data_IF_302080006182
#
_entry.id   IF_302080006182
#
_cell.length_a   1.000
_cell.length_b   1.000
_cell.length_c   1.000
_cell.angle_alpha   90.00
_cell.angle_beta   90.00
_cell.angle_gamma   90.00
#
_symmetry.space_group_name_H-M   'P 1'
#
loop_
_entity.id
_entity.type
_entity.pdbx_description
1 polymer ?
#
# COMPACT_ATOMS: atom_id res chain seq x y z
N UNK A 1 23.75 24.48 39.62
CA UNK A 1 24.31 23.74 38.30
C UNK A 1 23.20 23.47 37.74
N UNK A 2 22.48 24.09 36.57
CA UNK A 2 20.73 24.01 35.77
C UNK A 2 21.76 23.26 34.57
N UNK A 3 21.38 22.36 34.26
CA UNK A 3 21.74 21.71 32.94
C UNK A 3 20.22 21.82 32.16
N UNK A 4 20.00 22.97 31.33
CA UNK A 4 18.97 23.19 30.55
C UNK A 4 19.03 22.49 29.19
N UNK A 5 18.70 21.14 29.01
CA UNK A 5 18.01 20.37 28.04
C UNK A 5 17.66 20.95 27.22
N UNK A 6 18.02 21.97 26.43
CA UNK A 6 17.02 22.17 25.28
C UNK A 6 17.20 21.33 23.98
N UNK A 7 15.61 20.59 24.28
CA UNK A 7 15.38 19.54 23.28
C UNK A 7 14.88 20.84 22.08
N UNK A 8 15.97 20.89 21.16
CA UNK A 8 15.45 21.50 19.93
C UNK A 8 15.31 20.38 19.19
N UNK A 9 14.36 20.43 18.52
CA UNK A 9 13.60 19.59 17.35
C UNK A 9 13.41 20.10 16.42
N UNK A 10 13.91 19.63 15.58
CA UNK A 10 13.84 19.84 14.15
C UNK A 10 12.83 20.40 13.43
N UNK A 11 12.31 21.42 12.51
CA UNK A 11 11.23 21.59 12.01
C UNK A 11 10.44 20.33 11.52
N UNK A 12 11.41 19.27 10.67
CA UNK A 12 10.79 18.27 10.27
C UNK A 12 10.25 17.45 11.14
N UNK A 13 10.90 16.98 12.36
CA UNK A 13 10.59 16.52 13.02
C UNK A 13 9.05 16.92 13.85
N UNK A 14 9.09 17.93 14.32
CA UNK A 14 7.64 18.36 14.55
C UNK A 14 6.84 18.17 13.33
N UNK A 15 6.89 18.79 12.18
CA UNK A 15 5.70 18.47 11.19
C UNK A 15 5.59 16.60 10.81
N UNK A 16 6.56 15.94 11.29
CA UNK A 16 6.13 14.65 10.93
C UNK A 16 5.35 14.29 12.34
N UNK A 17 5.75 14.21 13.55
CA UNK A 17 4.65 13.97 15.03
C UNK A 17 3.61 15.19 14.72
N UNK A 18 2.91 15.81 14.24
CA UNK A 18 2.01 16.71 13.98
C UNK A 18 1.01 16.19 13.14
N UNK A 19 2.18 15.85 11.58
CA UNK A 19 0.72 14.74 10.92
C UNK A 19 0.07 13.56 11.60
N UNK A 20 1.65 12.79 12.34
CA UNK A 20 0.50 11.44 12.85
C UNK A 20 -0.01 11.79 14.12
N UNK A 21 0.04 12.63 15.15
CA UNK A 21 -1.13 13.44 15.86
C UNK A 21 -2.67 14.17 15.26
N UNK A 22 -2.79 14.62 13.73
CA UNK A 22 -3.98 14.86 13.25
C UNK A 22 -4.41 13.35 13.03
N UNK A 23 -3.47 12.58 12.29
CA UNK A 23 -3.84 11.17 11.89
C UNK A 23 -4.90 10.72 12.49
N UNK A 24 -4.13 10.38 13.77
CA UNK A 24 -4.56 9.87 15.10
C UNK A 24 -6.22 10.19 15.55
N UNK A 25 -6.45 11.47 15.91
CA UNK A 25 -7.49 12.17 16.19
C UNK A 25 -8.66 12.19 14.98
N UNK A 26 -8.15 12.14 13.28
CA UNK A 26 -9.03 11.70 12.30
C UNK A 26 -9.60 10.64 12.67
N UNK A 27 -8.69 9.50 12.89
CA UNK A 27 -8.71 7.97 12.42
C UNK A 27 -9.55 7.61 14.20
N UNK A 28 -9.68 7.73 14.94
CA UNK A 28 -10.50 8.21 16.32
C UNK A 28 -12.00 8.80 16.16
N UNK A 29 -12.07 9.67 15.59
CA UNK A 29 -12.62 10.23 15.55
C UNK A 29 -13.83 9.59 14.57
N UNK A 30 -13.20 8.71 12.93
CA UNK A 30 -13.79 8.53 11.80
C UNK A 30 -14.06 6.97 12.43
N UNK A 31 -13.37 6.20 13.20
CA UNK A 31 -13.56 4.41 13.11
C UNK A 31 -15.02 4.22 13.54
N UNK A 32 -15.46 4.97 14.62
CA UNK A 32 -16.94 4.44 15.17
C UNK A 32 -18.01 4.75 13.78
N UNK A 33 -17.62 5.24 12.93
CA UNK A 33 -18.72 5.11 11.74
C UNK A 33 -18.63 4.00 10.83
N UNK A 34 -17.25 3.24 11.13
CA UNK A 34 -16.81 2.79 9.69
C UNK A 34 -17.27 1.49 10.03
N UNK A 35 -18.06 1.15 10.32
CA UNK A 35 -19.01 -0.62 11.13
C UNK A 35 -19.16 -1.75 9.68
N UNK A 36 -19.49 -0.88 8.61
CA UNK A 36 -19.83 -1.94 7.52
C UNK A 36 -18.89 -2.63 6.54
N UNK A 37 -19.48 -3.70 5.82
CA UNK A 37 -18.55 -4.84 4.72
C UNK A 37 -17.28 -4.79 5.49
N UNK A 38 -16.28 -4.42 5.50
CA UNK A 38 -14.82 -6.04 5.72
C UNK A 38 -14.38 -5.81 6.91
N UNK A 39 -14.96 -4.20 7.33
CA UNK A 39 -14.77 -3.72 8.93
C UNK A 39 -15.96 -4.28 10.40
N UNK A 40 -16.85 -4.69 9.85
CA UNK A 40 -17.81 -6.18 10.63
C UNK A 40 -16.59 -7.28 10.81
N UNK A 41 -16.22 -7.72 10.23
CA UNK A 41 -15.47 -9.19 9.81
C UNK A 41 -14.57 -8.50 10.49
N UNK A 42 -13.71 -7.71 10.56
CA UNK A 42 -12.82 -7.42 11.57
C UNK A 42 -13.12 -7.21 12.68
N UNK A 43 -13.70 -6.12 13.18
CA UNK A 43 -14.69 -6.46 14.96
C UNK A 43 -14.42 -7.50 15.29
N UNK A 44 -15.11 -8.24 14.82
CA UNK A 44 -15.73 -9.69 15.31
C UNK A 44 -14.69 -10.29 15.57
N UNK A 45 -13.76 -10.33 14.90
CA UNK A 45 -12.40 -11.52 14.84
C UNK A 45 -11.58 -10.25 15.78
N UNK A 46 -11.55 -9.19 15.66
CA UNK A 46 -10.35 -8.52 16.73
C UNK A 46 -11.45 -8.93 18.42
N UNK A 47 -12.49 -8.89 18.25
CA UNK A 47 -13.26 -9.00 19.81
C UNK A 47 -12.76 -10.47 20.27
N UNK A 48 -13.03 -11.56 19.20
CA UNK A 48 -13.18 -12.82 19.90
C UNK A 48 -11.32 -13.36 20.23
N UNK A 49 -10.55 -13.04 19.36
CA UNK A 49 -9.26 -13.39 19.47
C UNK A 49 -8.79 -13.20 21.28
N UNK A 50 -8.76 -12.18 22.40
CA UNK A 50 -8.80 -12.53 23.48
C UNK A 50 -8.91 -14.00 23.71
N UNK A 51 -9.74 -15.00 23.38
CA UNK A 51 -10.37 -16.03 23.98
C UNK A 51 -9.66 -17.29 23.32
N UNK A 52 -8.80 -16.99 22.41
CA UNK A 52 -7.83 -18.36 21.77
C UNK A 52 -6.59 -18.20 22.18
N UNK A 53 -5.61 -18.83 22.58
CA UNK A 53 -4.47 -19.38 22.04
C UNK A 53 -3.53 -18.84 20.73
N UNK A 54 -2.45 -18.51 20.55
CA UNK A 54 -1.64 -18.41 19.60
C UNK A 54 -2.11 -19.17 18.12
N UNK A 55 -1.91 -20.24 18.36
CA UNK A 55 -2.14 -21.59 17.21
C UNK A 55 -4.14 -21.35 16.38
N UNK A 56 -4.73 -21.57 17.71
CA UNK A 56 -6.26 -21.70 17.13
C UNK A 56 -6.44 -20.15 17.09
N UNK A 57 -6.70 -18.78 17.27
CA UNK A 57 -6.72 -17.40 17.13
C UNK A 57 -5.94 -17.59 15.67
N UNK A 58 -4.73 -18.16 15.23
CA UNK A 58 -4.35 -18.15 13.92
C UNK A 58 -5.13 -19.13 13.29
N UNK A 59 -5.80 -20.09 13.14
CA UNK A 59 -6.82 -20.33 12.72
C UNK A 59 -7.88 -20.22 12.74
N UNK A 60 -8.52 -19.64 13.68
CA UNK A 60 -10.12 -18.66 13.69
C UNK A 60 -9.67 -17.51 12.74
N UNK A 61 -8.46 -16.74 12.81
CA UNK A 61 -8.54 -15.60 12.26
C UNK A 61 -8.16 -15.85 10.43
N UNK A 62 -7.51 -16.75 10.15
CA UNK A 62 -7.64 -17.21 8.92
C UNK A 62 -8.38 -17.91 8.23
N UNK A 63 -9.47 -18.30 9.01
CA UNK A 63 -10.78 -19.16 8.21
C UNK A 63 -11.65 -18.15 8.23
N UNK A 64 -11.99 -17.23 9.11
CA UNK A 64 -12.65 -16.06 9.00
C UNK A 64 -12.55 -14.67 8.22
N UNK A 65 -11.38 -14.03 7.73
CA UNK A 65 -10.44 -13.56 6.64
C UNK A 65 -10.51 -13.98 5.81
N UNK A 66 -9.86 -15.21 5.58
CA UNK A 66 -9.83 -16.00 4.10
C UNK A 66 -8.45 -15.42 3.95
N UNK A 67 -7.62 -15.16 4.49
CA UNK A 67 -6.00 -14.75 3.81
C UNK A 67 -4.97 -15.07 5.34
N UNK A 68 -3.88 -15.53 5.38
CA UNK A 68 -2.85 -15.40 5.76
C UNK A 68 -1.98 -14.66 6.31
N UNK A 69 -2.30 -13.52 6.93
CA UNK A 69 -1.48 -12.60 7.05
C UNK A 69 -0.64 -12.21 8.20
N UNK A 70 0.44 -13.16 8.86
CA UNK A 70 0.90 -13.27 9.61
C UNK A 70 0.80 -11.77 11.06
N UNK A 71 1.77 -11.09 10.20
CA UNK A 71 1.76 -9.53 11.48
C UNK A 71 0.66 -9.10 11.87
N UNK A 72 -0.22 -8.96 10.84
CA UNK A 72 -1.50 -8.00 11.21
C UNK A 72 -2.81 -9.12 12.50
N UNK A 73 -2.12 -10.43 11.94
CA UNK A 73 -2.95 -11.37 13.12
C UNK A 73 -2.08 -11.33 14.60
N UNK A 74 -0.32 -10.94 14.39
CA UNK A 74 0.16 -11.62 15.84
C UNK A 74 -0.37 -10.37 16.22
N UNK A 75 -0.23 -8.62 15.99
CA UNK A 75 -0.30 -7.63 16.31
C UNK A 75 -1.98 -7.08 16.75
N UNK A 76 -2.80 -7.77 16.20
CA UNK A 76 -4.31 -7.74 16.74
C UNK A 76 -4.71 -8.85 17.82
N UNK A 77 -3.94 -9.90 17.82
CA UNK A 77 -4.03 -10.61 18.46
C UNK A 77 -3.21 -10.41 20.01
N UNK A 78 -2.25 -9.89 19.94
CA UNK A 78 -1.32 -9.11 21.08
C UNK A 78 -2.58 -7.85 21.61
N UNK A 79 -2.81 -6.98 20.65
CA UNK A 79 -3.41 -5.48 20.66
C UNK A 79 -4.94 -5.72 21.98
N UNK A 80 -5.60 -6.69 21.19
CA UNK A 80 -7.00 -7.45 21.08
C UNK A 80 -7.32 -7.57 23.13
N UNK A 81 -6.17 -8.04 23.70
CA UNK A 81 -6.48 -8.24 24.93
C UNK A 81 -5.85 -6.92 25.96
N UNK A 82 -5.39 -5.75 25.49
CA UNK A 82 -4.99 -4.67 26.04
C UNK A 82 -5.93 -3.48 25.86
N UNK A 83 -6.73 -2.84 24.35
CA UNK A 83 -6.56 -2.23 24.02
C UNK A 83 -8.25 -2.03 22.73
N UNK A 84 -8.96 -1.53 22.91
CA UNK A 84 -9.92 -1.56 21.74
C UNK A 84 -9.43 -1.40 20.53
N UNK A 85 -10.19 -2.09 19.49
CA UNK A 85 -10.19 -1.98 17.85
C UNK A 85 -9.69 -0.68 17.48
N UNK A 86 -10.59 0.17 17.75
CA UNK A 86 -10.71 1.92 17.15
C UNK A 86 -9.38 2.34 18.14
N UNK A 87 -8.49 2.46 18.90
CA UNK A 87 -7.63 2.87 19.24
C UNK A 87 -6.36 2.24 19.02
N UNK A 88 -6.24 1.09 18.66
CA UNK A 88 -5.15 -0.05 18.18
C UNK A 88 -4.73 0.32 16.94
N UNK A 89 -5.90 0.71 15.92
CA UNK A 89 -6.10 1.07 14.47
C UNK A 89 -5.85 2.06 14.09
N UNK A 90 -6.42 3.51 14.98
CA UNK A 90 -5.95 5.20 14.82
C UNK A 90 -3.97 4.94 15.05
N UNK A 91 -3.68 4.60 16.48
CA UNK A 91 -2.04 4.25 16.56
C UNK A 91 -1.67 4.03 15.41
N UNK A 92 -2.16 2.66 14.79
CA UNK A 92 -1.42 2.37 13.25
C UNK A 92 -1.57 2.92 12.31
N UNK A 93 -2.77 3.75 12.58
CA UNK A 93 -2.48 4.76 11.52
C UNK A 93 -1.72 5.89 11.40
N UNK A 94 -1.54 6.64 12.94
CA UNK A 94 -0.64 7.59 13.36
C UNK A 94 1.11 6.78 12.93
N UNK A 95 1.35 5.81 13.29
CA UNK A 95 2.45 5.51 13.00
C UNK A 95 2.90 5.03 11.55
N UNK A 96 1.68 4.53 10.26
CA UNK A 96 2.30 4.84 8.93
C UNK A 96 2.30 6.31 8.66
N UNK A 97 1.41 7.55 9.11
CA UNK A 97 1.42 8.61 8.91
C UNK A 97 2.98 9.40 9.21
N UNK A 98 3.55 8.73 10.03
CA UNK A 98 5.07 9.01 10.41
C UNK A 98 6.23 8.81 9.62
N UNK A 99 5.55 7.46 8.99
CA UNK A 99 7.21 6.83 8.63
C UNK A 99 6.61 6.98 6.71
N UNK A 100 5.57 7.45 6.84
CA UNK A 100 4.94 8.02 4.89
C UNK A 100 5.69 9.64 4.73
N UNK A 101 5.22 10.03 6.13
CA UNK A 101 5.84 11.50 5.88
C UNK A 101 7.72 11.54 6.32
N UNK A 102 8.03 10.46 6.55
CA UNK A 102 9.81 10.01 6.37
C UNK A 102 10.08 9.58 5.53
N UNK A 103 9.18 8.61 4.40
CA UNK A 103 9.84 8.39 3.55
C UNK A 103 9.76 9.55 2.16
N UNK A 104 8.53 10.29 2.10
CA UNK A 104 8.66 11.47 1.51
C UNK A 104 9.42 12.49 1.37
N UNK A 105 9.93 12.68 2.71
CA UNK A 105 10.90 13.64 3.16
C UNK A 105 12.45 13.33 2.41
N UNK A 106 12.85 11.77 2.64
CA UNK A 106 13.77 10.82 1.96
C UNK A 106 13.49 11.32 0.43
N UNK A 107 12.73 11.31 -0.22
CA UNK A 107 12.20 11.73 -1.24
C UNK A 107 12.31 13.00 -1.58
N UNK A 108 12.24 13.76 -0.75
CA UNK A 108 12.90 15.32 -1.52
C UNK A 108 11.58 16.48 -1.49
N UNK A 109 10.58 15.38 -1.02
CA UNK A 109 8.86 16.65 -1.10
C UNK A 109 9.44 17.70 0.12
N UNK A 110 8.86 18.82 -0.43
CA UNK A 110 8.30 19.96 0.58
C UNK A 110 7.79 18.98 1.88
N UNK A 111 7.40 19.97 3.09
CA UNK A 111 6.92 19.71 4.15
C UNK A 111 5.60 19.21 4.14
N UNK A 112 5.11 20.97 3.70
CA UNK A 112 3.47 21.13 3.11
C UNK A 112 3.22 19.65 2.22
N UNK A 113 3.70 19.57 1.09
CA UNK A 113 3.05 18.31 0.09
C UNK A 113 3.35 17.13 0.68
N UNK A 114 4.15 16.60 1.62
CA UNK A 114 4.42 15.44 2.63
C UNK A 114 2.97 15.29 3.37
N UNK A 115 3.05 16.59 4.09
CA UNK A 115 1.59 16.36 4.77
C UNK A 115 0.43 16.74 3.87
N UNK A 116 -0.39 17.59 3.09
CA UNK A 116 -1.17 17.44 2.41
C UNK A 116 -1.70 16.33 1.67
N UNK A 117 -0.16 15.16 0.87
CA UNK A 117 -0.37 13.66 0.53
C UNK A 117 -0.79 12.65 1.65
N UNK A 118 -0.21 12.74 2.37
CA UNK A 118 -0.55 11.96 3.96
C UNK A 118 -2.18 12.19 4.56
N UNK A 119 -2.73 13.53 4.38
CA UNK A 119 -4.53 13.66 5.01
C UNK A 119 -4.92 13.30 3.90
N UNK A 120 -4.87 13.92 2.80
CA UNK A 120 -6.00 13.95 1.75
C UNK A 120 -6.01 13.45 0.38
N UNK A 121 -5.08 12.46 0.73
CA UNK A 121 -4.91 11.55 -0.94
C UNK A 121 -5.77 10.32 -0.28
N UNK A 122 -6.54 10.17 -1.25
CA UNK A 122 -7.19 8.96 -1.33
C UNK A 122 -7.30 7.92 -0.76
N UNK A 123 -5.99 7.39 -1.61
CA UNK A 123 -5.21 5.89 -1.21
C UNK A 123 -4.91 5.75 0.08
N UNK A 124 -4.41 7.43 1.12
CA UNK A 124 -3.53 7.33 2.42
C UNK A 124 -4.92 6.29 3.09
N UNK A 125 -6.63 7.37 2.82
CA UNK A 125 -7.57 7.09 3.76
C UNK A 125 -7.77 5.67 3.31
N UNK A 126 -7.69 5.71 2.03
CA UNK A 126 -7.87 3.64 1.60
C UNK A 126 -7.38 2.88 2.72
N UNK A 127 -6.20 3.26 3.12
CA UNK A 127 -5.01 2.24 3.54
C UNK A 127 -5.31 2.39 5.30
N UNK A 128 -5.86 3.37 5.87
CA UNK A 128 -5.65 3.84 6.85
C UNK A 128 -7.68 3.12 7.77
N UNK A 129 -8.38 3.32 7.00
CA UNK A 129 -9.11 2.62 7.09
C UNK A 129 -9.91 1.36 6.72
N UNK A 130 -9.98 1.70 5.30
CA UNK A 130 -10.67 0.08 4.61
C UNK A 130 -9.54 -1.14 4.60
N UNK A 131 -8.21 -0.52 4.05
CA UNK A 131 -7.35 -1.86 3.82
C UNK A 131 -6.01 -2.19 5.07
N UNK A 132 -7.00 -2.56 6.43
CA UNK A 132 -6.43 -2.53 7.44
C UNK A 132 -5.18 -3.68 7.60
N UNK A 133 -5.19 -5.06 6.78
CA UNK A 133 -4.41 -5.70 6.47
C UNK A 133 -3.17 -5.19 5.54
N UNK A 134 -3.45 -4.59 4.41
CA UNK A 134 -2.59 -3.72 3.89
C UNK A 134 -1.53 -2.65 4.59
N UNK A 135 -2.18 -2.01 5.17
CA UNK A 135 -1.71 -1.28 6.14
C UNK A 135 -0.28 -1.49 6.45
N UNK A 136 0.08 -2.50 7.10
CA UNK A 136 1.25 -3.33 7.70
C UNK A 136 2.38 -3.25 6.83
N UNK A 137 1.68 -4.29 5.94
CA UNK A 137 2.92 -4.02 4.53
C UNK A 137 2.87 -2.92 4.23
N UNK A 138 2.65 -1.87 4.02
CA UNK A 138 2.99 -0.79 3.40
C UNK A 138 3.39 -0.13 4.44
N UNK A 139 3.73 -0.20 5.71
CA UNK A 139 4.32 0.36 6.90
C UNK A 139 5.87 -0.13 7.08
N UNK A 140 6.13 -1.13 7.00
CA UNK A 140 7.58 -2.25 6.38
C UNK A 140 7.61 -1.89 5.50
N UNK A 141 7.19 -1.82 4.39
CA UNK A 141 7.61 -1.19 2.69
C UNK A 141 8.22 -0.05 3.09
N UNK A 142 7.65 0.79 3.57
CA UNK A 142 8.24 2.63 3.53
C UNK A 142 9.23 2.73 4.60
N UNK A 143 9.51 1.40 5.74
CA UNK A 143 10.52 1.80 6.66
C UNK A 143 11.91 0.85 6.00
N UNK A 144 11.47 -0.16 4.48
CA UNK A 144 12.86 -0.43 4.18
C UNK A 144 13.08 0.46 3.19
N UNK A 145 12.33 1.25 2.72
CA UNK A 145 12.54 2.26 1.47
C UNK A 145 13.47 3.24 2.23
N UNK A 146 12.87 3.98 3.31
CA UNK A 146 13.69 4.08 4.07
C UNK A 146 15.12 4.22 4.39
N UNK A 147 15.34 2.75 4.75
CA UNK A 147 16.46 1.96 4.92
C UNK A 147 17.40 1.67 3.68
N UNK A 148 17.08 2.26 2.23
CA UNK A 148 17.48 1.15 1.51
C UNK A 148 19.06 1.31 1.31
N UNK A 149 19.82 2.34 1.73
CA UNK A 149 21.35 2.40 1.77
C UNK A 149 22.28 1.62 3.21
N UNK A 150 20.88 1.15 3.76
CA UNK A 150 21.35 -0.03 5.03
C UNK A 150 20.87 -1.27 5.00
N UNK A 151 21.63 -1.99 4.01
CA UNK A 151 21.51 -3.41 3.73
C UNK A 151 20.72 -4.69 4.87
N UNK A 152 21.14 -4.32 6.24
CA UNK A 152 20.79 -5.34 7.57
C UNK A 152 19.11 -4.47 7.68
N UNK A 153 19.08 -3.28 7.72
CA UNK A 153 17.71 -2.74 8.12
C UNK A 153 16.71 -3.05 6.95
N UNK A 154 17.24 -2.66 5.77
CA UNK A 154 16.58 -2.93 4.55
C UNK A 154 15.81 -4.03 4.34
N UNK A 155 16.99 -5.33 4.36
CA UNK A 155 16.67 -6.88 3.95
C UNK A 155 15.32 -7.30 5.16
N UNK A 156 15.61 -6.63 6.70
CA UNK A 156 14.99 -7.13 7.67
C UNK A 156 13.47 -6.56 7.66
N UNK A 157 13.27 -5.17 7.46
CA UNK A 157 12.25 -4.30 6.80
C UNK A 157 11.40 -5.27 6.02
N UNK A 158 12.18 -5.58 4.97
CA UNK A 158 11.59 -5.79 3.38
C UNK A 158 11.02 -7.43 3.60
N UNK A 159 11.65 -8.36 4.58
CA UNK A 159 11.29 -9.58 4.85
C UNK A 159 9.41 -9.06 5.99
N UNK A 160 9.85 -8.69 6.87
CA UNK A 160 8.95 -8.23 7.77
C UNK A 160 7.51 -7.63 6.61
N UNK A 161 7.89 -6.30 5.62
CA UNK A 161 6.68 -6.20 4.74
C UNK A 161 6.37 -7.40 3.59
N UNK A 162 6.89 -8.31 3.75
CA UNK A 162 6.51 -9.60 2.28
C UNK A 162 5.83 -10.60 3.67
N UNK A 163 5.90 -10.76 4.84
CA UNK A 163 5.16 -11.42 5.86
C UNK A 163 3.71 -11.07 6.10
N UNK A 164 4.13 -9.41 6.79
CA UNK A 164 2.78 -8.73 6.46
C UNK A 164 2.11 -9.09 5.32
N UNK A 165 1.80 -8.90 4.43
CA UNK A 165 1.15 -8.66 3.10
C UNK A 165 1.80 -8.57 1.47
N UNK A 166 1.32 -9.94 1.02
CA UNK A 166 2.14 -10.35 -0.19
C UNK A 166 1.85 -9.51 -1.83
N UNK A 167 0.72 -8.48 -1.02
CA UNK A 167 0.65 -7.59 -2.61
C UNK A 167 1.85 -6.37 -2.32
N UNK A 168 2.59 -6.23 -1.50
CA UNK A 168 3.80 -5.30 -1.20
C UNK A 168 4.88 -6.01 -2.11
N UNK A 169 5.02 -7.29 -2.44
CA UNK A 169 5.71 -8.19 -3.71
C UNK A 169 5.57 -7.48 -5.28
N UNK A 170 4.78 -6.67 -5.62
CA UNK A 170 4.55 -5.99 -6.78
C UNK A 170 6.03 -4.95 -6.53
N UNK A 171 5.84 -4.07 -5.66
CA UNK A 171 6.56 -3.23 -5.55
C UNK A 171 7.96 -3.60 -5.48
N UNK A 172 8.84 -4.49 -5.09
CA UNK A 172 10.11 -5.50 -4.75
C UNK A 172 9.96 -6.14 -6.41
N UNK A 173 9.30 -6.70 -6.97
CA UNK A 173 8.89 -7.18 -8.48
C UNK A 173 9.39 -5.96 -9.40
N UNK A 174 9.09 -4.87 -8.79
CA UNK A 174 9.34 -3.80 -9.72
C UNK A 174 10.69 -3.55 -9.82
N UNK A 175 11.08 -3.44 -8.54
CA UNK A 175 12.66 -3.41 -8.28
C UNK A 175 13.54 -4.59 -9.22
N UNK A 176 13.14 -5.55 -8.04
CA UNK A 176 13.75 -6.87 -8.63
C UNK A 176 14.25 -6.59 -10.42
N UNK A 177 12.68 -6.67 -11.39
CA UNK A 177 12.36 -6.76 -12.95
C UNK A 177 13.45 -5.81 -13.33
N UNK A 178 13.75 -4.77 -12.69
CA UNK A 178 14.61 -3.48 -13.42
C UNK A 178 16.07 -4.17 -13.28
N UNK A 179 16.59 -4.65 -12.40
CA UNK A 179 17.46 -4.69 -11.72
C UNK A 179 18.38 -6.30 -13.13
N UNK A 180 17.14 -7.20 -13.28
CA UNK A 180 17.52 -8.72 -13.99
C UNK A 180 16.89 -7.76 -15.62
N UNK A 181 16.04 -6.97 -16.07
CA UNK A 181 16.29 -6.49 -17.26
C UNK A 181 17.71 -5.87 -17.85
N UNK A 182 18.13 -4.89 -16.76
CA UNK A 182 19.44 -4.03 -17.05
C UNK A 182 20.54 -5.31 -17.05
N UNK A 183 20.84 -6.27 -16.31
CA UNK A 183 21.48 -7.25 -16.58
C UNK A 183 21.65 -7.76 -17.60
N UNK A 184 20.22 -8.28 -18.51
CA UNK A 184 20.17 -8.61 -19.60
C UNK A 184 20.93 -7.98 -20.83
N UNK A 185 20.22 -6.95 -20.89
CA UNK A 185 20.87 -5.69 -21.85
C UNK A 185 22.42 -5.35 -21.54
N UNK A 186 22.79 -5.61 -20.11
CA UNK A 186 24.34 -5.49 -19.81
C UNK A 186 24.52 -6.80 -20.75
N UNK A 187 24.46 -7.86 -20.51
CA UNK A 187 25.29 -9.06 -21.08
C UNK A 187 25.12 -9.21 -22.54
N UNK A 188 24.15 -8.42 -23.32
CA UNK A 188 24.13 -8.82 -24.70
C UNK A 188 24.66 -7.47 -25.23
N UNK A 189 24.98 -6.47 -24.82
CA UNK A 189 26.37 -5.13 -25.24
C UNK A 189 27.72 -6.02 -24.56
N UNK A 190 28.04 -6.87 -24.21
CA UNK A 190 29.17 -6.95 -23.55
C UNK A 190 29.61 -7.98 -23.16
N UNK A 191 29.04 -9.47 -23.52
CA UNK A 191 29.11 -10.50 -23.33
C UNK A 191 29.86 -11.38 -21.87
N UNK A 192 29.67 -10.04 -21.19
CA UNK A 192 29.96 -10.67 -19.71
C UNK A 192 28.63 -10.86 -18.84
N UNK A 193 29.03 -11.65 -17.90
CA UNK A 193 28.12 -12.24 -17.09
C UNK A 193 29.00 -12.26 -15.60
N UNK A 194 28.75 -10.90 -14.70
CA UNK A 194 29.32 -10.95 -13.33
C UNK A 194 28.61 -12.84 -12.49
N UNK A 195 29.46 -12.85 -11.75
CA UNK A 195 28.69 -14.46 -11.00
C UNK A 195 28.06 -13.80 -10.09
N UNK A 196 27.58 -12.35 -9.45
CA UNK A 196 26.16 -12.19 -9.06
C UNK A 196 24.95 -12.27 -9.91
N UNK A 197 25.24 -12.13 -10.94
CA UNK A 197 23.89 -12.30 -11.77
C UNK A 197 23.06 -13.08 -12.18
N UNK A 198 24.31 -14.82 -11.46
CA UNK A 198 23.35 -15.93 -11.54
C UNK A 198 22.18 -15.86 -10.85
N UNK A 199 22.53 -15.57 -9.64
CA UNK A 199 21.13 -15.81 -8.33
C UNK A 199 20.22 -14.29 -9.00
N UNK A 200 20.33 -13.57 -10.01
CA UNK A 200 19.16 -12.86 -10.70
C UNK A 200 18.32 -14.04 -11.29
N UNK A 201 18.43 -14.92 -12.43
CA UNK A 201 17.99 -16.01 -12.99
C UNK A 201 16.93 -16.77 -12.18
N UNK A 202 17.25 -16.65 -10.51
CA UNK A 202 16.21 -17.32 -9.97
C UNK A 202 14.65 -15.96 -9.73
N UNK A 203 15.04 -14.95 -9.92
CA UNK A 203 13.91 -13.78 -9.44
C UNK A 203 12.80 -14.23 -10.45
N UNK A 204 12.61 -14.53 -11.47
CA UNK A 204 11.57 -15.61 -11.86
C UNK A 204 10.75 -16.69 -11.37
N UNK A 205 12.25 -17.57 -10.70
CA UNK A 205 11.61 -19.17 -10.10
C UNK A 205 11.13 -18.41 -8.86
N UNK A 206 10.91 -17.26 -8.42
CA UNK A 206 10.20 -16.94 -6.99
C UNK A 206 9.25 -16.00 -7.20
N UNK A 207 8.51 -15.62 -8.61
CA UNK A 207 7.19 -15.19 -8.95
C UNK A 207 6.50 -16.92 -9.91
N UNK A 208 7.17 -17.79 -10.13
CA UNK A 208 6.63 -19.23 -10.66
C UNK A 208 5.75 -20.20 -9.76
N UNK A 209 6.90 -19.87 -8.69
CA UNK A 209 5.65 -21.08 -7.72
C UNK A 209 4.20 -20.35 -7.10
N UNK A 210 3.99 -19.02 -7.01
CA UNK A 210 2.35 -18.70 -6.90
C UNK A 210 1.85 -18.96 -8.33
N UNK A 211 2.31 -18.81 -9.11
CA UNK A 211 1.43 -19.11 -10.90
C UNK A 211 1.24 -19.91 -11.15
N UNK A 212 2.23 -21.19 -10.78
CA UNK A 212 2.07 -22.30 -10.93
C UNK A 212 0.90 -23.53 -9.95
N UNK A 213 1.35 -23.12 -8.48
CA UNK A 213 0.43 -23.84 -7.46
C UNK A 213 -0.97 -23.44 -7.46
N UNK A 214 -1.16 -21.71 -7.62
CA UNK A 214 -2.08 -21.23 -7.72
C UNK A 214 -2.94 -21.76 -9.58
N UNK A 215 -2.94 -22.52 -9.87
CA UNK A 215 -3.42 -22.51 -11.07
C UNK A 215 -5.15 -22.66 -11.61
N UNK A 216 -5.26 -23.45 -10.60
CA UNK A 216 -7.08 -23.52 -10.49
C UNK A 216 -7.39 -22.17 -9.93
N UNK A 217 -7.01 -21.08 -8.90
CA UNK A 217 -7.15 -20.32 -8.22
C UNK A 217 -7.36 -19.26 -9.16
N UNK A 218 -5.76 -19.02 -10.01
CA UNK A 218 -6.46 -18.05 -11.30
C UNK A 218 -6.79 -18.06 -12.39
N UNK A 219 -6.84 -19.55 -13.11
CA UNK A 219 -7.97 -19.76 -14.09
C UNK A 219 -9.28 -19.58 -14.01
N UNK A 220 -9.63 -19.83 -12.41
CA UNK A 220 -11.15 -19.63 -12.18
C UNK A 220 -11.24 -17.86 -11.81
N UNK A 221 -10.19 -17.11 -11.54
CA UNK A 221 -10.66 -15.62 -11.32
C UNK A 221 -10.29 -15.47 -13.10
N UNK A 222 -9.30 -15.67 -13.67
CA UNK A 222 -9.40 -15.51 -15.12
C UNK A 222 -10.61 -16.00 -16.06
N UNK A 223 -10.97 -16.79 -15.58
CA UNK A 223 -12.69 -17.28 -16.63
C UNK A 223 -13.59 -16.49 -15.83
N UNK A 224 -13.53 -15.76 -14.25
CA UNK A 224 -14.85 -14.78 -14.12
C UNK A 224 -14.28 -13.68 -14.15
N UNK A 225 -13.25 -13.26 -14.84
CA UNK A 225 -12.84 -12.25 -15.31
C UNK A 225 -13.15 -11.97 -17.08
N UNK A 226 -13.23 -13.63 -17.95
CA UNK A 226 -13.46 -13.22 -19.21
C UNK A 226 -14.62 -13.56 -19.52
N UNK A 227 -15.64 -14.01 -18.82
CA UNK A 227 -17.01 -14.36 -18.39
C UNK A 227 -17.70 -13.07 -18.39
N UNK A 228 -17.52 -12.30 -17.72
CA UNK A 228 -18.31 -10.76 -17.59
C UNK A 228 -17.34 -9.48 -18.31
N UNK A 229 -17.76 -9.27 -19.56
CA UNK A 229 -16.75 -8.31 -20.23
C UNK A 229 -17.76 -6.92 -19.43
N UNK A 230 -16.56 -6.89 -18.20
CA UNK A 230 -16.96 -5.63 -17.16
C UNK A 230 -15.92 -4.45 -18.09
N UNK A 231 -16.77 -3.45 -18.33
CA UNK A 231 -16.21 -1.84 -18.65
C UNK A 231 -14.85 -1.62 -17.52
N UNK A 232 -15.12 -1.62 -16.10
CA UNK A 232 -14.64 -1.49 -14.95
C UNK A 232 -13.01 -2.05 -14.97
N UNK A 233 -12.32 -2.93 -16.12
CA UNK A 233 -11.13 -3.32 -16.54
C UNK A 233 -10.39 -2.47 -17.19
N UNK A 234 -11.20 -1.98 -17.97
CA UNK A 234 -10.51 -1.53 -19.21
C UNK A 234 -10.26 0.12 -18.60
N UNK A 235 -10.96 0.54 -17.57
CA UNK A 235 -10.73 1.99 -16.78
C UNK A 235 -9.69 1.81 -15.51
N UNK A 236 -9.65 0.87 -15.22
CA UNK A 236 -8.09 -0.06 -14.50
C UNK A 236 -6.85 0.50 -14.82
N UNK A 237 -7.10 -0.28 -16.13
CA UNK A 237 -5.96 -0.16 -16.74
C UNK A 237 -5.67 1.01 -17.46
N UNK A 238 -6.58 2.11 -18.15
CA UNK A 238 -6.35 3.75 -18.35
C UNK A 238 -5.94 4.03 -16.98
N UNK A 239 -6.27 3.72 -15.80
CA UNK A 239 -5.61 4.51 -14.86
C UNK A 239 -3.91 4.03 -14.58
N UNK A 240 -3.44 3.11 -14.65
CA UNK A 240 -2.33 2.94 -14.67
C UNK A 240 -1.64 3.12 -15.99
N UNK A 241 -1.79 3.33 -16.97
CA UNK A 241 -1.71 3.73 -18.26
C UNK A 241 -1.25 5.17 -17.88
N UNK A 242 -1.89 5.96 -17.68
CA UNK A 242 -2.31 7.70 -17.36
C UNK A 242 -0.85 7.51 -16.13
N UNK A 243 -1.31 6.65 -14.78
CA UNK A 243 -0.10 6.70 -13.93
C UNK A 243 1.51 6.48 -15.01
N UNK A 244 1.72 6.02 -15.79
CA UNK A 244 3.07 5.61 -16.60
C UNK A 244 3.62 6.78 -17.40
N UNK A 245 2.51 7.69 -17.68
CA UNK A 245 2.61 8.53 -18.74
C UNK A 245 2.97 9.95 -17.59
N UNK A 246 2.67 9.99 -16.50
CA UNK A 246 3.07 11.15 -15.74
C UNK A 246 4.08 10.53 -14.97
N UNK A 247 4.12 9.62 -14.51
CA UNK A 247 5.79 9.10 -14.03
C UNK A 247 7.04 9.37 -15.38
N UNK A 248 6.50 9.26 -16.22
CA UNK A 248 7.67 9.51 -17.74
C UNK A 248 7.76 10.61 -17.85
N UNK A 249 6.60 11.96 -17.32
CA UNK A 249 6.82 13.08 -17.22
C UNK A 249 8.40 13.96 -16.58
N UNK A 250 8.34 12.97 -14.90
CA UNK A 250 8.89 13.18 -14.21
C UNK A 250 10.20 12.65 -14.21
N UNK A 251 10.49 11.27 -14.69
CA UNK A 251 11.53 10.78 -14.10
C UNK A 251 12.61 11.12 -15.29
N UNK A 252 14.01 11.25 -14.59
CA UNK A 252 15.48 11.25 -15.59
C UNK A 252 15.87 10.31 -16.23
N UNK A 253 15.01 8.86 -15.79
CA UNK A 253 15.27 7.64 -16.80
C UNK A 253 14.76 6.46 -17.31
N UNK A 254 13.59 7.73 -18.57
CA UNK A 254 12.45 6.72 -19.25
C UNK A 254 12.77 5.25 -19.13
N UNK A 255 13.58 4.78 -19.49
CA UNK A 255 14.05 3.33 -20.02
C UNK A 255 13.43 2.74 -18.75
N UNK A 256 13.85 2.65 -17.07
CA UNK A 256 13.63 2.82 -16.06
C UNK A 256 12.41 2.94 -15.82
N UNK A 257 11.81 3.67 -15.66
CA UNK A 257 10.59 4.01 -15.57
C UNK A 257 9.63 2.81 -16.44
N UNK A 258 9.54 2.72 -17.35
CA UNK A 258 8.87 1.71 -18.04
C UNK A 258 8.83 0.46 -17.50
N UNK A 259 10.11 0.10 -17.93
CA UNK A 259 10.97 -1.36 -16.69
C UNK A 259 9.78 -1.20 -15.99
N UNK A 260 9.74 -0.74 -14.52
CA UNK A 260 9.37 -0.67 -13.41
C UNK A 260 7.78 -0.80 -13.33
N UNK A 261 7.06 -0.29 -14.52
CA UNK A 261 5.91 -0.33 -14.51
C UNK A 261 5.62 -1.31 -15.18
N UNK A 262 6.06 -2.41 -16.44
CA UNK A 262 5.60 -3.57 -16.60
C UNK A 262 5.18 -5.05 -15.79
N UNK A 263 5.88 -5.28 -14.52
CA UNK A 263 5.43 -6.05 -13.29
C UNK A 263 3.78 -5.07 -12.80
N UNK A 264 3.87 -4.15 -13.05
CA UNK A 264 2.48 -3.54 -11.91
C UNK A 264 1.60 -3.54 -13.28
N UNK A 265 1.69 -3.68 -14.92
CA UNK A 265 0.37 -3.84 -15.55
C UNK A 265 0.31 -5.00 -15.84
N UNK A 266 1.17 -5.84 -15.74
CA UNK A 266 0.94 -7.33 -15.46
C UNK A 266 0.16 -7.87 -13.72
N UNK A 267 0.58 -7.06 -12.96
CA UNK A 267 -0.29 -7.25 -11.40
C UNK A 267 -1.69 -6.67 -11.96
N UNK A 268 -1.68 -5.72 -12.34
CA UNK A 268 -3.63 -5.20 -12.74
C UNK A 268 -4.44 -6.50 -13.64
N UNK A 269 -3.98 -7.49 -14.76
CA UNK A 269 -4.57 -7.77 -14.83
C UNK A 269 -4.71 -9.40 -13.99
N UNK A 270 -3.51 -9.62 -13.17
CA UNK A 270 -3.55 -10.84 -12.23
C UNK A 270 -4.53 -10.72 -11.09
N UNK A 271 -4.19 -9.40 -10.71
CA UNK A 271 -4.81 -9.53 -9.03
C UNK A 271 -6.04 -8.19 -8.75
N UNK A 272 -6.54 -7.83 -9.95
CA UNK A 272 -7.14 -6.61 -10.16
C UNK A 272 -6.59 -5.03 -10.16
N UNK A 273 -7.43 -4.03 -10.47
CA UNK A 273 -6.89 -3.16 -11.01
C UNK A 273 -6.86 -2.21 -9.50
N UNK A 274 -7.59 -2.05 -8.97
CA UNK A 274 -8.16 -0.79 -7.56
C UNK A 274 -6.70 -1.22 -6.64
N UNK A 275 -6.28 -2.21 -5.58
CA UNK A 275 -5.58 -2.24 -5.08
C UNK A 275 -4.12 -2.26 -5.79
N UNK A 276 -4.08 -2.51 -6.93
CA UNK A 276 -2.45 -2.38 -7.91
C UNK A 276 -2.69 -0.96 -8.43
N UNK A 277 -3.33 -0.14 -8.67
CA UNK A 277 -3.67 1.40 -8.88
C UNK A 277 -2.72 2.53 -7.89
N UNK A 278 -2.79 1.81 -6.85
CA UNK A 278 -2.30 2.42 -5.68
C UNK A 278 -0.63 2.44 -5.82
N UNK A 279 -0.52 1.06 -5.94
CA UNK A 279 1.20 0.61 -5.79
C UNK A 279 1.18 2.11 -7.34
N UNK A 280 0.77 1.94 -8.39
CA UNK A 280 1.10 2.28 -9.53
C UNK A 280 1.37 4.05 -9.33
N UNK A 281 0.47 4.55 -8.31
CA UNK A 281 0.66 6.16 -7.97
C UNK A 281 1.81 5.97 -6.67
N UNK A 282 2.16 4.97 -5.99
CA UNK A 282 3.00 5.57 -5.35
C UNK A 282 4.26 5.69 -6.00
N UNK A 283 4.49 4.88 -7.40
CA UNK A 283 5.63 5.38 -8.27
C UNK A 283 5.42 6.49 -8.80
N UNK A 284 4.19 7.23 -9.45
CA UNK A 284 4.51 8.16 -9.72
C UNK A 284 4.58 9.31 -8.73
N UNK A 285 4.14 9.16 -7.53
CA UNK A 285 4.90 10.02 -6.17
C UNK A 285 6.57 9.68 -5.78
N UNK A 286 7.05 8.78 -6.21
CA UNK A 286 8.64 7.96 -6.35
C UNK A 286 9.20 9.07 -7.45
N UNK A 287 9.07 9.48 -8.48
CA UNK A 287 9.48 10.41 -9.46
C UNK A 287 8.94 11.56 -9.23
N UNK A 288 7.62 11.75 -9.09
CA UNK A 288 7.32 13.47 -8.89
C UNK A 288 7.35 14.30 -7.89
N UNK A 289 7.56 13.73 -6.59
CA UNK A 289 8.52 14.41 -5.31
C UNK A 289 9.88 14.78 -5.70
N UNK A 290 10.61 14.68 -5.89
CA UNK A 290 11.82 14.98 -6.46
C UNK A 290 11.89 15.78 -7.12
N UNK A 291 10.99 16.25 -7.90
CA UNK A 291 11.15 17.68 -9.07
C UNK A 291 10.25 18.72 -7.86
N UNK A 292 10.94 19.88 -7.47
CA UNK A 292 10.68 20.91 -7.19
C UNK A 292 9.82 20.16 -5.54
N UNK A 293 10.76 19.68 -5.06
CA UNK A 293 9.87 19.23 -3.62
C UNK A 293 8.39 18.71 -3.75
N UNK A 294 7.98 18.10 -5.51
CA UNK A 294 6.23 17.73 -5.22
C UNK A 294 5.40 19.20 -5.75
N UNK A 295 5.76 20.04 -5.68
CA UNK A 295 5.20 21.38 -6.26
C UNK A 295 5.17 21.08 -7.63
N UNK A 296 4.88 20.79 -8.41
CA UNK A 296 4.54 20.54 -9.76
C UNK A 296 3.32 20.00 -10.11
N UNK A 297 2.81 20.07 -11.50
CA UNK A 297 1.39 20.09 -12.19
C UNK A 297 1.25 19.07 -11.91
N UNK A 298 1.91 17.51 -12.51
CA UNK A 298 1.27 15.84 -11.92
C UNK A 298 0.96 15.78 -10.69
N UNK A 299 1.44 16.02 -10.14
CA UNK A 299 1.48 15.65 -8.39
C UNK A 299 0.19 16.69 -7.54
N UNK A 300 0.02 18.08 -8.24
CA UNK A 300 -0.96 18.91 -7.55
C UNK A 300 -2.16 18.02 -8.11
N UNK A 301 -2.62 18.35 -9.72
CA UNK A 301 -3.32 18.07 -10.41
C UNK A 301 -3.75 16.45 -9.88
N UNK A 302 -3.05 15.49 -9.36
CA UNK A 302 -3.13 13.93 -8.86
C UNK A 302 -4.00 14.25 -7.36
N UNK A 303 -3.18 15.25 -6.52
CA UNK A 303 -3.50 15.17 -5.48
C UNK A 303 -5.20 16.55 -5.22
N UNK A 304 -5.53 17.11 -6.30
CA UNK A 304 -6.64 17.92 -6.16
C UNK A 304 -7.53 16.58 -6.18
N UNK A 305 -7.61 15.55 -7.40
CA UNK A 305 -8.43 15.08 -7.97
C UNK A 305 -8.87 13.66 -6.61
N UNK A 306 -7.35 13.14 -6.16
CA UNK A 306 -7.81 12.25 -4.56
C UNK A 306 -8.63 13.02 -3.95
N UNK A 307 -7.76 13.79 -3.29
CA UNK A 307 -8.62 15.34 -2.15
C UNK A 307 -10.01 15.54 -2.58
N UNK A 308 -10.97 15.18 -3.97
CA UNK A 308 -12.35 15.17 -4.01
C UNK A 308 -12.73 13.86 -3.79
N UNK A 309 -12.07 12.31 -4.36
CA UNK A 309 -12.35 10.85 -3.79
C UNK A 309 -12.17 10.96 -2.36
N UNK A 310 -11.49 11.72 -1.72
CA UNK A 310 -11.80 11.51 -0.08
C UNK A 310 -12.65 11.93 0.44
N UNK A 311 -13.10 12.89 0.21
CA UNK A 311 -14.34 13.94 0.83
C UNK A 311 -15.75 12.64 0.35
N UNK A 312 -15.40 12.30 -0.64
CA UNK A 312 -16.95 11.41 -0.58
C UNK A 312 -16.50 9.72 -0.17
N UNK A 313 -15.10 9.41 -0.35
CA UNK A 313 -15.18 8.30 0.70
C UNK A 313 -15.43 8.83 2.20
N UNK A 314 -14.94 9.64 2.97
CA UNK A 314 -15.02 9.97 4.24
C UNK A 314 -17.06 10.19 4.78
N UNK A 315 -17.69 10.81 3.23
CA UNK A 315 -19.12 10.90 3.60
C UNK A 315 -19.84 10.02 3.42
N UNK A 316 -19.15 8.83 2.79
CA UNK A 316 -19.94 7.41 2.61
C UNK A 316 -19.91 6.81 3.67
N UNK A 317 -18.33 6.81 4.42
CA UNK A 317 -17.90 6.46 5.83
C UNK A 317 -19.16 6.68 6.61
N UNK A 318 -19.83 7.99 6.67
CA UNK A 318 -20.07 8.74 8.02
C UNK A 318 -21.93 8.05 7.56
N UNK A 319 -22.03 8.22 6.44
CA UNK A 319 -24.00 7.86 6.21
C UNK A 319 -24.05 6.59 5.52
N UNK A 320 -23.62 5.90 5.57
CA UNK A 320 -23.51 4.16 5.24
C UNK A 320 -22.91 3.32 5.90
N UNK A 321 -21.78 4.41 6.64
CA UNK A 321 -20.87 2.96 7.32
C UNK A 321 -20.03 2.12 6.47
N UNK A 322 -19.94 2.08 5.41
CA UNK A 322 -18.80 1.84 4.21
C UNK A 322 -18.86 2.93 3.11
N UNK A 323 -17.16 2.74 3.44
CA UNK A 323 -16.53 3.70 2.48
C UNK A 323 -16.63 3.29 0.66
N UNK A 324 -17.22 2.45 0.20
CA UNK A 324 -17.29 2.08 -0.74
C UNK A 324 -18.93 1.64 -1.22
N UNK A 325 -19.72 2.19 -0.35
CA UNK A 325 -20.72 2.56 -0.61
C UNK A 325 -21.22 3.02 -1.95
N UNK A 326 -21.92 2.28 -2.83
CA UNK A 326 -22.19 3.08 -4.33
C UNK A 326 -23.58 2.73 -3.85
N UNK A 327 -24.64 3.79 -3.59
CA UNK A 327 -26.10 3.49 -3.56
C UNK A 327 -26.53 2.50 -4.91
N UNK A 328 -27.24 1.15 -4.56
CA UNK A 328 -27.69 0.17 -5.71
C UNK A 328 -28.83 0.32 -5.57
N UNK A 329 -29.72 1.57 -6.52
CA UNK A 329 -31.04 1.16 -7.14
C UNK A 329 -31.58 0.20 -8.06
N UNK A 330 -30.53 -0.68 -8.07
CA UNK A 330 -30.70 -1.62 -8.91
C UNK A 330 -30.48 -3.47 -7.50
N UNK A 331 -30.38 -3.25 -6.62
CA UNK A 331 -30.79 -4.66 -5.92
C UNK A 331 -32.81 -5.01 -5.65
N UNK A 332 -33.27 -4.13 -6.14
CA UNK A 332 -34.93 -3.97 -6.41
C UNK A 332 -35.26 -4.86 -7.78
N UNK A 333 -34.28 -4.81 -8.83
CA UNK A 333 -35.06 -5.96 -10.09
C UNK A 333 -34.31 -7.20 -10.11
N UNK A 334 -34.01 -7.58 -9.31
CA UNK A 334 -32.97 -9.30 -9.16
C UNK A 334 -33.87 -10.01 -8.33
N UNK A 335 -34.90 -9.83 -7.79
CA UNK A 335 -36.15 -10.28 -6.77
C UNK A 335 -37.12 -11.08 -7.89
N UNK A 336 -37.32 -11.55 -8.70
CA UNK A 336 -38.22 -12.20 -9.80
C UNK A 336 -37.16 -13.00 -10.50
#
# INVERSE_FOLDING_TARGET
MQIKYHLRFSRAFVAKFTAAAVVFLLSFLIMPFYINGDQSLYRKVYETLPDFGLTEGFLFYSRSLGSQEFVHFFLSWVASRFVDKDLFIAFSNAILAYVSMSLFRKWQASVIMAFLLVLTNFYFLVIYFAAERLKFGFMFLALSLIYIDQIKRFYGFAVLALISHVQVLIVYGAILFNIFVRGILKLFRTGKVAKSWLLLFLVPFLFLPPLLLGGEFFLAKLVSYYSVRDFADLTELAKILVFLLLALWYSKKKSETIIMFIPIVIAVFLIGGFRVNLFGYFFVLYYGLQFRGGWNFGVLTTSVYFAYSSINFLVNVIQHGDGFFSGSLLVEKLKD
#
